data_IF_548138432478
#
_entry.id   IF_548138432478
#
_cell.length_a   1.000
_cell.length_b   1.000
_cell.length_c   1.000
_cell.angle_alpha   90.00
_cell.angle_beta   90.00
_cell.angle_gamma   90.00
#
_symmetry.space_group_name_H-M   'P 1'
#
loop_
_entity.id
_entity.type
_entity.pdbx_description
1 polymer ?
#
# COMPACT_ATOMS: atom_id res chain seq x y z
N UNK A 1 28.77 -20.37 36.54
CA UNK A 1 27.80 -18.81 36.37
C UNK A 1 27.47 -18.75 37.81
N UNK A 2 26.72 -18.25 38.49
CA UNK A 2 25.05 -17.99 38.94
C UNK A 2 24.13 -17.61 38.30
N UNK A 3 23.13 -18.61 37.88
CA UNK A 3 21.88 -17.83 36.87
C UNK A 3 21.41 -16.66 37.46
N UNK A 4 21.10 -15.67 36.38
CA UNK A 4 20.52 -14.76 36.62
C UNK A 4 19.57 -14.25 37.22
N UNK A 5 18.95 -13.98 38.28
CA UNK A 5 17.89 -13.93 38.89
C UNK A 5 16.80 -13.69 38.35
N UNK A 6 15.95 -14.66 37.93
CA UNK A 6 14.39 -13.61 37.29
C UNK A 6 13.55 -13.03 38.38
N UNK A 7 13.63 -11.66 38.19
CA UNK A 7 12.80 -11.09 38.69
C UNK A 7 11.44 -10.86 38.25
N UNK A 8 11.00 -11.69 38.96
CA UNK A 8 9.40 -11.10 38.27
C UNK A 8 8.29 -9.66 39.15
N UNK A 9 8.21 -8.84 38.28
CA UNK A 9 7.96 -7.65 38.72
C UNK A 9 5.92 -7.78 39.78
N UNK A 10 6.21 -7.62 40.61
CA UNK A 10 4.77 -8.03 41.73
C UNK A 10 3.54 -7.37 40.81
N UNK A 11 3.01 -8.29 40.94
CA UNK A 11 1.34 -8.10 40.79
C UNK A 11 1.16 -6.83 40.89
N UNK A 12 0.63 -5.40 40.64
CA UNK A 12 0.47 -3.92 41.57
C UNK A 12 -1.47 -3.72 40.49
N UNK A 13 -2.38 -3.32 41.03
CA UNK A 13 -3.58 -3.24 40.89
C UNK A 13 -3.82 -1.62 41.19
N UNK A 14 -4.00 -0.61 40.50
CA UNK A 14 -4.93 0.69 40.77
C UNK A 14 -4.24 1.74 40.07
N UNK A 15 -4.44 3.26 40.87
CA UNK A 15 -3.56 4.18 40.45
C UNK A 15 -1.65 3.90 40.31
N UNK A 16 -1.55 3.35 41.26
CA UNK A 16 0.01 2.60 41.48
C UNK A 16 0.17 2.11 40.15
N UNK A 17 -0.36 1.57 39.71
CA UNK A 17 0.05 0.95 38.19
C UNK A 17 0.07 2.54 37.33
N UNK A 18 -0.60 3.26 37.32
CA UNK A 18 -0.11 4.18 36.31
C UNK A 18 1.24 5.07 36.73
N UNK A 19 1.18 5.44 37.92
CA UNK A 19 2.07 5.75 38.66
C UNK A 19 3.64 5.53 37.90
N UNK A 20 3.54 4.25 38.39
CA UNK A 20 4.90 3.57 38.17
C UNK A 20 4.94 3.17 36.37
N UNK A 21 3.77 3.30 35.59
CA UNK A 21 3.95 3.23 34.02
C UNK A 21 4.81 4.65 34.25
N UNK A 22 4.07 5.97 34.50
CA UNK A 22 5.17 7.22 33.95
C UNK A 22 6.76 7.17 34.27
N UNK A 23 6.62 6.30 35.64
CA UNK A 23 7.75 6.26 35.88
C UNK A 23 9.28 5.75 35.24
N UNK A 24 8.27 4.19 34.70
CA UNK A 24 8.94 3.40 33.67
C UNK A 24 9.24 3.91 32.27
N UNK A 25 8.65 4.89 31.48
CA UNK A 25 8.53 5.40 31.02
C UNK A 25 9.46 6.74 31.10
N UNK A 26 9.83 7.38 32.35
CA UNK A 26 10.54 8.34 32.43
C UNK A 26 12.19 7.56 32.54
N UNK A 27 12.38 5.98 32.77
CA UNK A 27 13.29 5.49 33.06
C UNK A 27 14.20 5.08 31.52
N UNK A 28 12.96 4.73 30.34
CA UNK A 28 13.27 4.18 28.99
C UNK A 28 13.84 5.75 28.42
N UNK A 29 12.64 6.70 28.60
CA UNK A 29 13.27 8.19 28.48
C UNK A 29 14.46 8.36 28.73
N UNK A 30 15.16 8.09 29.67
CA UNK A 30 16.50 8.64 30.60
C UNK A 30 17.70 7.66 29.67
N UNK A 31 16.93 6.76 29.25
CA UNK A 31 18.19 5.38 29.04
C UNK A 31 18.44 5.76 27.30
N UNK A 32 17.08 6.06 26.81
CA UNK A 32 17.28 6.50 25.20
C UNK A 32 17.89 7.50 24.93
N UNK A 33 18.45 8.44 26.01
CA UNK A 33 18.79 9.62 26.18
C UNK A 33 20.46 9.87 26.44
N UNK A 34 20.61 8.53 27.44
CA UNK A 34 22.22 7.86 27.34
C UNK A 34 22.40 7.30 26.16
N UNK A 35 22.41 6.91 25.75
CA UNK A 35 22.37 6.19 24.40
C UNK A 35 23.20 7.35 22.98
N UNK A 36 23.81 7.32 22.35
CA UNK A 36 24.94 8.27 21.74
C UNK A 36 24.06 8.28 20.36
N UNK A 37 23.27 7.53 19.85
CA UNK A 37 22.49 7.00 18.63
C UNK A 37 21.26 8.66 18.15
N UNK A 38 20.83 8.24 16.92
CA UNK A 38 20.39 9.39 16.34
C UNK A 38 19.00 9.76 17.33
N UNK A 39 18.69 9.11 18.02
CA UNK A 39 17.47 9.51 18.61
C UNK A 39 17.66 11.00 19.32
N UNK A 40 18.70 11.13 19.99
CA UNK A 40 18.94 12.77 20.39
C UNK A 40 19.26 13.67 19.26
N UNK A 41 19.42 13.75 18.25
CA UNK A 41 19.61 14.50 17.03
C UNK A 41 18.13 14.63 16.46
N UNK A 42 16.86 13.59 16.52
CA UNK A 42 16.19 13.83 16.03
C UNK A 42 14.72 14.99 16.99
N UNK A 43 15.27 14.58 18.54
CA UNK A 43 15.09 15.54 19.70
C UNK A 43 15.21 16.46 19.71
N UNK A 44 16.51 17.35 19.25
CA UNK A 44 16.73 18.57 18.91
C UNK A 44 16.44 19.13 17.66
N UNK A 45 16.21 18.33 16.32
CA UNK A 45 15.64 18.51 15.76
C UNK A 45 13.73 19.15 15.89
N UNK A 46 13.39 18.32 16.16
CA UNK A 46 12.06 18.41 16.75
C UNK A 46 11.85 19.84 17.79
N UNK A 47 12.49 19.93 18.83
CA UNK A 47 12.60 20.96 19.32
C UNK A 47 12.59 22.49 18.58
N UNK A 48 13.32 22.14 17.40
CA UNK A 48 13.08 23.46 16.65
C UNK A 48 11.76 23.47 15.52
N UNK A 49 11.41 22.16 15.00
CA UNK A 49 10.11 21.73 14.11
C UNK A 49 9.50 22.34 15.08
N UNK A 50 8.94 22.21 16.55
CA UNK A 50 7.64 22.53 16.87
C UNK A 50 7.36 24.15 17.27
N UNK A 51 8.09 25.00 17.83
CA UNK A 51 8.48 26.22 17.35
C UNK A 51 8.35 26.97 15.98
N UNK A 52 8.69 26.26 15.25
CA UNK A 52 8.48 26.89 13.27
C UNK A 52 7.04 26.28 12.89
N UNK A 53 6.57 25.53 13.37
CA UNK A 53 5.03 24.86 12.86
C UNK A 53 4.90 25.91 13.47
N UNK A 54 4.39 26.51 14.47
CA UNK A 54 3.33 27.46 14.99
C UNK A 54 3.72 29.13 14.09
N UNK A 55 4.88 29.48 13.40
CA UNK A 55 5.52 30.09 12.17
C UNK A 55 4.84 29.70 10.83
N UNK A 56 4.91 28.54 10.53
CA UNK A 56 4.40 28.24 9.06
C UNK A 56 2.98 27.82 9.16
N UNK A 57 2.56 27.36 9.73
CA UNK A 57 0.89 27.28 9.99
C UNK A 57 -0.12 28.69 10.05
N UNK A 58 -0.72 28.79 8.70
CA UNK A 58 -1.84 29.98 8.51
C UNK A 58 -2.81 29.22 9.53
N UNK A 59 -3.33 28.64 10.27
CA UNK A 59 -4.34 28.11 11.20
C UNK A 59 -4.00 27.31 12.14
N UNK A 60 -4.91 26.82 13.40
CA UNK A 60 -4.53 26.08 14.24
C UNK A 60 -4.47 24.76 13.91
N UNK A 61 -5.60 24.52 12.66
CA UNK A 61 -5.39 22.87 11.91
C UNK A 61 -4.41 22.31 11.63
N UNK A 62 -3.90 23.28 10.81
CA UNK A 62 -2.30 23.24 10.24
C UNK A 62 -0.93 23.03 11.00
N UNK A 63 -1.28 23.78 12.07
CA UNK A 63 -0.35 23.80 13.40
C UNK A 63 -0.55 22.16 13.73
N UNK A 64 -1.63 22.27 13.96
CA UNK A 64 -2.11 20.98 15.05
C UNK A 64 -1.72 19.41 13.80
N UNK A 65 -1.61 19.68 12.56
CA UNK A 65 -1.37 18.44 11.59
C UNK A 65 0.32 18.12 11.58
N UNK A 66 1.07 19.75 11.71
CA UNK A 66 2.18 19.39 11.41
C UNK A 66 3.08 19.23 13.33
N UNK A 67 2.42 19.50 14.16
CA UNK A 67 3.20 18.64 14.96
C UNK A 67 2.45 17.33 15.37
N UNK A 68 1.22 16.91 15.01
CA UNK A 68 0.90 15.64 14.93
C UNK A 68 1.95 14.77 14.44
N UNK A 69 2.63 15.29 13.06
CA UNK A 69 3.80 14.50 12.11
C UNK A 69 5.01 14.25 12.34
N UNK A 70 5.52 15.54 13.55
CA UNK A 70 6.94 15.63 14.38
C UNK A 70 6.65 14.53 15.48
N UNK A 71 5.68 14.46 16.59
CA UNK A 71 5.19 13.71 17.56
C UNK A 71 5.25 12.09 16.95
N UNK A 72 4.91 11.79 15.45
CA UNK A 72 4.78 10.60 15.08
C UNK A 72 6.75 10.40 14.41
N UNK A 73 6.99 11.31 14.18
CA UNK A 73 8.47 10.53 14.00
C UNK A 73 9.20 10.35 15.05
N UNK A 74 9.11 11.14 16.37
CA UNK A 74 9.50 10.69 17.54
C UNK A 74 9.10 9.63 17.92
N UNK A 75 7.47 9.11 17.93
CA UNK A 75 7.65 7.90 18.38
C UNK A 75 7.75 6.70 17.51
N UNK A 76 8.07 6.83 16.31
CA UNK A 76 8.97 5.71 15.80
C UNK A 76 9.93 5.45 15.62
N UNK A 77 11.00 6.65 15.97
CA UNK A 77 12.23 6.70 16.30
C UNK A 77 13.15 6.25 17.88
N UNK A 78 12.00 6.15 18.53
CA UNK A 78 12.04 5.75 19.79
C UNK A 78 11.60 4.16 19.92
N UNK A 79 10.57 4.02 19.05
CA UNK A 79 10.77 2.85 18.83
C UNK A 79 11.90 1.76 18.14
N UNK A 80 11.92 2.33 17.02
CA UNK A 80 13.42 1.63 16.51
C UNK A 80 14.71 1.85 17.15
N UNK A 81 14.84 2.39 18.24
CA UNK A 81 15.88 2.79 19.15
C UNK A 81 16.03 1.46 20.16
N UNK A 82 14.62 1.62 20.86
CA UNK A 82 14.20 0.31 21.70
C UNK A 82 14.34 -1.37 21.14
N UNK A 83 13.82 -0.86 19.84
CA UNK A 83 13.70 -2.54 19.53
C UNK A 83 15.17 -2.59 19.31
N UNK A 84 16.26 -1.61 18.83
CA UNK A 84 17.96 -2.34 18.53
C UNK A 84 18.31 -2.92 20.25
N UNK A 85 18.27 -1.83 21.15
CA UNK A 85 18.80 -2.17 22.24
C UNK A 85 17.73 -3.45 22.77
N UNK A 86 16.92 -4.15 22.20
CA UNK A 86 16.41 -5.39 22.97
C UNK A 86 17.01 -6.45 21.85
N UNK A 87 17.32 -6.07 20.70
CA UNK A 87 18.00 -7.21 19.94
C UNK A 87 19.67 -7.12 19.99
N UNK A 88 20.60 -6.36 20.45
CA UNK A 88 22.09 -6.41 20.94
C UNK A 88 21.70 -7.09 22.22
N UNK A 89 21.24 -7.07 23.13
CA UNK A 89 21.12 -7.73 24.24
C UNK A 89 20.33 -9.51 24.29
N UNK A 90 20.09 -9.57 22.66
CA UNK A 90 19.51 -11.30 23.05
C UNK A 90 20.77 -12.24 21.70
N UNK A 91 21.74 -11.61 21.22
CA UNK A 91 22.73 -12.50 20.58
C UNK A 91 24.17 -11.68 21.01
N UNK A 92 25.05 -12.51 21.39
CA UNK A 92 26.48 -12.46 21.56
C UNK A 92 27.38 -12.46 19.84
N UNK A 93 26.81 -13.26 19.35
CA UNK A 93 26.93 -13.69 17.69
C UNK A 93 26.67 -12.48 16.81
N UNK A 94 27.66 -12.33 16.21
CA UNK A 94 27.42 -11.16 15.08
C UNK A 94 26.58 -11.87 13.61
N UNK A 95 24.92 -11.87 13.39
CA UNK A 95 23.92 -12.29 12.51
C UNK A 95 23.94 -11.37 11.52
N UNK A 96 24.56 -11.94 10.22
CA UNK A 96 24.41 -11.05 8.86
C UNK A 96 22.80 -10.96 8.68
N UNK A 97 21.28 -11.32 9.46
CA UNK A 97 20.16 -11.05 9.55
C UNK A 97 20.04 -10.00 10.40
N UNK A 98 21.04 -9.90 11.39
CA UNK A 98 20.40 -8.77 12.28
C UNK A 98 21.08 -7.17 11.42
N UNK A 99 22.24 -7.54 10.52
CA UNK A 99 22.72 -6.45 9.81
C UNK A 99 21.56 -6.20 9.03
N UNK A 100 21.11 -6.92 8.25
CA UNK A 100 20.16 -6.88 7.39
C UNK A 100 18.56 -6.16 7.88
N UNK A 101 18.76 -6.49 9.12
CA UNK A 101 17.43 -6.22 9.83
C UNK A 101 17.29 -4.54 10.05
N UNK A 102 18.77 -3.87 10.55
CA UNK A 102 19.74 -2.79 10.93
C UNK A 102 19.38 -2.07 9.68
N UNK A 103 19.74 -2.52 8.16
CA UNK A 103 20.05 -1.81 7.35
C UNK A 103 18.50 -1.59 6.68
N UNK A 104 17.42 -2.52 6.75
CA UNK A 104 16.10 -2.25 6.51
C UNK A 104 15.46 -1.22 7.23
N UNK A 105 15.71 -1.26 8.47
CA UNK A 105 14.97 -0.45 9.69
C UNK A 105 15.39 1.11 8.90
N UNK A 106 16.97 1.08 8.92
CA UNK A 106 17.81 2.82 8.77
C UNK A 106 17.42 2.90 7.13
N UNK A 107 16.85 1.76 6.04
CA UNK A 107 16.65 1.96 4.49
C UNK A 107 15.14 2.84 4.56
N UNK A 108 14.26 2.47 5.88
CA UNK A 108 12.86 3.06 5.80
C UNK A 108 12.86 4.62 6.67
N UNK A 109 13.96 4.34 7.28
CA UNK A 109 13.53 6.36 7.74
C UNK A 109 14.82 6.94 6.73
N UNK A 110 15.32 6.56 5.63
CA UNK A 110 16.28 7.46 4.56
C UNK A 110 15.58 7.35 3.46
N UNK A 111 14.62 6.59 3.10
CA UNK A 111 13.09 7.13 2.14
C UNK A 111 12.79 7.99 3.24
N UNK A 112 12.04 8.01 4.49
CA UNK A 112 11.55 9.60 4.33
C UNK A 112 11.90 10.44 4.22
N UNK A 113 13.77 10.54 4.87
CA UNK A 113 14.00 12.20 4.60
C UNK A 113 14.62 12.34 2.65
N UNK A 114 14.97 11.25 2.01
CA UNK A 114 15.51 11.78 0.75
C UNK A 114 14.08 12.06 -0.35
N UNK A 115 13.30 11.59 -0.06
CA UNK A 115 11.94 11.48 -0.95
C UNK A 115 11.30 12.87 -1.06
N UNK A 116 11.27 13.56 0.01
CA UNK A 116 10.70 15.24 -0.31
C UNK A 116 11.74 16.44 -0.64
N UNK A 117 13.12 15.95 -0.38
CA UNK A 117 14.56 17.09 -0.80
C UNK A 117 14.70 16.56 -1.85
N UNK A 118 14.85 15.27 -2.37
CA UNK A 118 15.87 15.29 -3.81
C UNK A 118 14.92 15.29 -4.54
N UNK A 119 13.91 14.39 -4.74
CA UNK A 119 12.87 14.51 -5.01
C UNK A 119 11.59 15.25 -5.24
N UNK A 120 11.54 16.43 -5.99
CA UNK A 120 10.69 17.13 -6.30
C UNK A 120 9.35 15.88 -6.38
N UNK A 121 8.20 16.08 -5.88
CA UNK A 121 6.96 15.80 -5.69
C UNK A 121 6.86 14.56 -7.31
N UNK A 122 7.16 13.27 -7.54
CA UNK A 122 7.14 12.87 -8.56
C UNK A 122 5.94 13.62 -9.88
N UNK A 123 6.72 14.38 -10.44
CA UNK A 123 5.93 15.01 -11.17
C UNK A 123 4.48 14.18 -11.75
N UNK A 124 3.27 14.76 -11.50
CA UNK A 124 2.06 14.07 -11.58
C UNK A 124 2.05 13.79 -13.26
N UNK A 125 2.68 13.17 -14.10
CA UNK A 125 2.30 12.39 -14.96
C UNK A 125 0.92 12.14 -15.40
N UNK A 126 -0.05 13.60 -15.46
CA UNK A 126 -1.27 13.35 -16.00
C UNK A 126 -1.39 11.87 -16.66
N UNK A 127 -2.72 11.58 -16.19
CA UNK A 127 -2.82 10.10 -16.94
C UNK A 127 -3.40 10.39 -18.64
N UNK A 128 -2.54 9.54 -19.24
CA UNK A 128 -2.54 9.68 -20.55
C UNK A 128 -4.26 9.43 -21.68
N UNK A 129 -5.26 9.26 -20.00
CA UNK A 129 -6.59 8.43 -20.19
C UNK A 129 -7.33 9.52 -19.65
N UNK A 130 -8.30 9.75 -19.78
CA UNK A 130 -9.95 10.44 -19.44
C UNK A 130 -10.56 9.75 -18.25
N UNK A 131 -10.52 8.53 -18.43
CA UNK A 131 -10.71 7.85 -17.02
C UNK A 131 -10.50 6.35 -17.30
N UNK A 132 -10.75 5.53 -16.02
CA UNK A 132 -10.41 3.92 -16.06
C UNK A 132 -11.36 3.17 -15.87
N UNK A 133 -11.95 2.28 -16.27
CA UNK A 133 -13.13 1.40 -16.08
C UNK A 133 -12.25 -0.33 -15.79
N UNK A 134 -12.27 -0.82 -14.74
CA UNK A 134 -12.23 -2.20 -14.31
C UNK A 134 -13.01 -3.42 -14.35
N UNK A 135 -12.79 -4.14 -15.74
CA UNK A 135 -13.80 -4.64 -16.15
C UNK A 135 -14.09 -6.47 -15.81
N UNK A 136 -14.44 -7.12 -15.11
CA UNK A 136 -14.29 -8.78 -15.24
C UNK A 136 -15.02 -9.33 -16.10
N UNK A 137 -14.23 -10.26 -16.26
CA UNK A 137 -14.33 -11.21 -17.60
C UNK A 137 -14.28 -11.79 -17.26
N UNK A 138 -14.16 -13.22 -18.47
CA UNK A 138 -14.29 -14.62 -18.29
C UNK A 138 -12.35 -15.13 -18.95
N UNK A 139 -11.85 -15.22 -18.76
CA UNK A 139 -10.57 -16.55 -19.35
C UNK A 139 -11.04 -17.05 -20.42
N UNK A 140 -12.60 -17.38 -21.03
CA UNK A 140 -12.91 -18.49 -21.57
C UNK A 140 -13.66 -18.11 -22.65
N UNK A 141 -13.93 -17.75 -23.97
CA UNK A 141 -14.76 -16.96 -24.63
C UNK A 141 -16.25 -17.52 -24.66
N UNK A 142 -16.88 -18.27 -24.13
CA UNK A 142 -17.86 -18.91 -23.95
C UNK A 142 -18.35 -19.78 -24.44
N UNK A 143 -20.14 -19.55 -24.51
CA UNK A 143 -20.31 -20.96 -25.99
C UNK A 143 -20.99 -20.09 -26.97
N UNK A 144 -21.47 -18.35 -26.66
CA UNK A 144 -22.39 -17.37 -27.23
C UNK A 144 -21.11 -16.04 -28.31
N UNK A 145 -21.53 -16.53 -29.64
CA UNK A 145 -20.50 -15.94 -30.05
C UNK A 145 -20.36 -14.33 -29.60
N UNK A 146 -21.77 -13.78 -29.10
CA UNK A 146 -22.08 -12.34 -28.59
C UNK A 146 -21.40 -11.73 -27.23
N UNK A 147 -20.86 -13.19 -26.72
CA UNK A 147 -20.08 -12.67 -25.61
C UNK A 147 -19.01 -12.23 -26.22
N UNK A 148 -18.16 -12.65 -26.97
CA UNK A 148 -16.62 -11.87 -27.65
C UNK A 148 -17.25 -10.38 -28.12
N UNK A 149 -17.85 -10.74 -29.08
CA UNK A 149 -18.47 -9.31 -29.87
C UNK A 149 -18.58 -8.23 -28.62
N UNK A 150 -19.64 -8.55 -27.85
CA UNK A 150 -19.80 -7.53 -26.35
C UNK A 150 -18.63 -7.13 -25.77
N UNK A 151 -17.18 -7.76 -25.69
CA UNK A 151 -16.11 -7.72 -24.95
C UNK A 151 -15.69 -6.87 -26.56
N UNK A 152 -15.24 -7.05 -27.53
CA UNK A 152 -14.81 -6.57 -28.70
C UNK A 152 -15.84 -4.76 -29.02
N UNK A 153 -16.52 -4.61 -28.51
CA UNK A 153 -17.15 -3.69 -28.80
C UNK A 153 -17.19 -2.89 -27.32
N UNK A 154 -17.64 -3.31 -26.41
CA UNK A 154 -16.97 -2.81 -24.79
C UNK A 154 -15.49 -1.90 -25.00
N UNK A 155 -14.30 -2.60 -24.99
CA UNK A 155 -12.90 -2.50 -25.80
C UNK A 155 -12.78 -1.54 -26.73
N UNK A 156 -13.37 -1.49 -28.21
CA UNK A 156 -13.50 -0.50 -28.59
C UNK A 156 -13.70 0.92 -27.98
N UNK A 157 -15.06 0.93 -27.84
CA UNK A 157 -15.53 1.98 -27.03
C UNK A 157 -15.14 2.39 -25.92
N UNK A 158 -13.91 1.91 -25.05
CA UNK A 158 -13.10 2.89 -24.21
C UNK A 158 -12.31 2.92 -24.73
N UNK A 159 -11.75 2.41 -25.82
CA UNK A 159 -10.60 3.37 -26.61
C UNK A 159 -10.98 4.12 -27.65
N UNK A 160 -11.73 4.41 -27.84
CA UNK A 160 -12.34 5.74 -28.84
C UNK A 160 -12.20 6.49 -28.01
N UNK A 161 -12.99 6.44 -26.82
CA UNK A 161 -13.09 7.56 -25.94
C UNK A 161 -11.88 8.24 -24.71
N UNK A 162 -11.12 7.73 -25.23
CA UNK A 162 -9.00 7.61 -24.72
C UNK A 162 -9.80 7.03 -22.93
N UNK A 163 -9.75 5.74 -23.00
CA UNK A 163 -9.99 5.17 -21.77
C UNK A 163 -8.91 4.57 -21.57
N UNK A 164 -9.11 4.00 -20.39
CA UNK A 164 -8.43 2.94 -19.71
C UNK A 164 -8.87 1.86 -19.16
N UNK A 165 -8.21 0.77 -19.53
CA UNK A 165 -9.50 -0.12 -19.21
C UNK A 165 -8.07 -0.97 -18.27
N UNK A 166 -8.62 -1.34 -17.05
CA UNK A 166 -8.04 -2.24 -15.80
C UNK A 166 -8.67 -3.84 -16.16
N UNK A 167 -7.73 -4.61 -15.69
CA UNK A 167 -8.18 -6.09 -16.05
C UNK A 167 -7.09 -7.04 -15.35
N UNK A 168 -7.37 -8.13 -15.53
CA UNK A 168 -6.51 -9.36 -14.93
C UNK A 168 -5.78 -9.95 -15.59
N UNK A 169 -5.39 -9.20 -16.53
CA UNK A 169 -4.15 -9.61 -17.04
C UNK A 169 -3.67 -10.67 -18.31
N UNK A 170 -4.76 -11.76 -18.14
CA UNK A 170 -4.69 -12.99 -19.05
C UNK A 170 -4.73 -12.41 -20.43
N UNK A 171 -4.48 -13.37 -21.97
CA UNK A 171 -4.32 -13.01 -22.46
C UNK A 171 -6.00 -14.26 -23.44
N UNK A 172 -6.36 -15.11 -22.34
CA UNK A 172 -7.24 -16.32 -23.49
C UNK A 172 -8.77 -15.68 -22.93
N UNK A 173 -9.13 -16.20 -23.92
CA UNK A 173 -11.14 -15.77 -23.64
C UNK A 173 -11.21 -14.60 -24.24
N UNK A 174 -12.36 -14.16 -22.81
CA UNK A 174 -12.96 -12.47 -23.43
C UNK A 174 -11.89 -11.50 -22.89
N UNK A 175 -11.34 -11.76 -21.89
CA UNK A 175 -10.27 -11.13 -21.28
C UNK A 175 -9.32 -10.42 -22.30
N UNK A 176 -8.71 -11.61 -23.67
CA UNK A 176 -7.76 -11.02 -24.66
C UNK A 176 -8.50 -10.17 -25.25
N UNK A 177 -9.80 -10.47 -26.12
CA UNK A 177 -10.72 -9.87 -26.62
C UNK A 177 -10.85 -8.49 -26.49
N UNK A 178 -10.88 -8.35 -25.19
CA UNK A 178 -11.26 -7.15 -24.53
C UNK A 178 -10.16 -5.84 -24.56
N UNK A 179 -9.37 -6.94 -24.25
CA UNK A 179 -7.24 -5.85 -24.14
C UNK A 179 -7.03 -5.76 -25.38
N UNK A 180 -7.29 -6.53 -26.29
CA UNK A 180 -6.61 -6.25 -27.78
C UNK A 180 -7.99 -5.56 -28.45
N UNK A 181 -8.61 -5.48 -28.35
CA UNK A 181 -9.77 -4.27 -29.19
C UNK A 181 -9.74 -2.84 -28.30
N UNK A 182 -9.47 -2.90 -26.77
CA UNK A 182 -9.04 -1.77 -26.26
C UNK A 182 -7.49 -0.89 -26.88
N UNK A 183 -6.31 -1.83 -27.02
CA UNK A 183 -5.41 -1.22 -27.73
C UNK A 183 -5.59 -0.36 -28.86
N UNK A 184 -6.44 -1.50 -29.67
CA UNK A 184 -6.51 -1.26 -31.26
C UNK A 184 -6.82 -0.29 -31.79
N UNK A 185 -7.96 0.29 -30.49
CA UNK A 185 -8.89 1.21 -30.59
C UNK A 185 -7.94 2.72 -30.13
N UNK A 186 -7.08 2.55 -29.09
CA UNK A 186 -6.04 3.63 -29.00
C UNK A 186 -5.93 3.96 -27.22
N UNK A 187 -6.92 2.96 -27.09
CA UNK A 187 -7.13 3.11 -25.52
C UNK A 187 -5.91 2.29 -24.54
N UNK A 188 -5.54 2.69 -23.32
CA UNK A 188 -4.60 2.06 -22.32
C UNK A 188 -5.27 1.08 -22.04
N UNK A 189 -4.09 -0.10 -21.19
CA UNK A 189 -4.67 -1.39 -20.70
C UNK A 189 -4.01 -1.58 -19.20
N UNK A 190 -4.23 -2.15 -18.69
CA UNK A 190 -3.12 -2.17 -17.46
C UNK A 190 -3.81 -3.81 -16.75
N UNK A 191 -3.26 -4.59 -17.42
CA UNK A 191 -3.20 -5.60 -16.37
C UNK A 191 -2.55 -5.97 -15.20
N UNK A 192 -3.03 -6.56 -13.98
CA UNK A 192 -2.59 -6.58 -13.08
C UNK A 192 -2.97 -8.15 -12.74
N UNK A 193 -2.17 -8.90 -12.97
CA UNK A 193 -1.61 -10.21 -12.97
C UNK A 193 -0.76 -11.11 -11.26
N UNK A 194 -1.23 -11.89 -10.80
CA UNK A 194 -0.72 -12.59 -9.48
C UNK A 194 0.43 -13.14 -10.37
N UNK A 195 1.40 -13.62 -9.81
CA UNK A 195 3.36 -14.40 -10.20
C UNK A 195 2.50 -15.83 -10.16
N UNK A 196 1.54 -16.23 -9.73
CA UNK A 196 1.33 -17.54 -9.87
C UNK A 196 0.20 -18.11 -11.11
N UNK A 197 -0.08 -16.70 -11.49
CA UNK A 197 -0.70 -17.33 -12.80
C UNK A 197 -0.41 -16.78 -14.16
N UNK A 198 1.10 -15.80 -14.30
CA UNK A 198 1.88 -15.75 -15.25
C UNK A 198 1.76 -16.60 -16.34
N UNK A 199 2.27 -17.41 -16.09
CA UNK A 199 2.70 -19.00 -16.61
C UNK A 199 0.87 -19.95 -16.91
N UNK A 200 -0.07 -19.64 -16.11
CA UNK A 200 -0.88 -20.26 -16.35
C UNK A 200 -2.22 -19.12 -17.39
N UNK A 201 -2.11 -18.05 -16.82
CA UNK A 201 -3.35 -17.86 -17.77
C UNK A 201 -2.99 -16.84 -19.70
N UNK A 202 -1.41 -17.08 -19.43
CA UNK A 202 -0.76 -16.58 -20.63
C UNK A 202 -0.38 -14.72 -20.40
N UNK A 203 0.21 -14.08 -19.69
CA UNK A 203 0.01 -12.82 -19.33
C UNK A 203 0.26 -12.10 -20.79
N UNK A 204 -0.71 -11.04 -20.73
CA UNK A 204 -0.73 -10.27 -22.33
C UNK A 204 0.26 -9.25 -22.27
N UNK A 205 1.47 -9.48 -22.82
CA UNK A 205 2.29 -8.80 -23.13
C UNK A 205 2.58 -7.57 -23.95
N UNK A 206 1.28 -7.63 -24.57
CA UNK A 206 1.34 -5.95 -25.10
C UNK A 206 0.42 -5.05 -24.36
N UNK A 207 0.08 -5.66 -23.42
CA UNK A 207 -0.17 -4.66 -22.48
C UNK A 207 0.34 -3.11 -22.40
N UNK A 208 -0.19 -2.20 -22.02
CA UNK A 208 0.59 -0.50 -22.24
C UNK A 208 0.84 -0.72 -20.76
N UNK A 209 0.43 -1.47 -19.85
CA UNK A 209 1.32 -1.84 -18.21
C UNK A 209 0.60 -3.04 -18.05
N UNK A 210 1.75 -3.92 -17.41
CA UNK A 210 1.28 -4.90 -16.69
C UNK A 210 2.09 -5.14 -15.55
N UNK A 211 1.18 -4.99 -14.25
CA UNK A 211 2.05 -5.66 -13.28
C UNK A 211 1.85 -6.90 -12.82
N UNK A 212 2.63 -7.30 -11.92
CA UNK A 212 2.99 -8.63 -11.95
C UNK A 212 2.82 -8.70 -10.20
N UNK A 213 1.93 -9.50 -9.72
CA UNK A 213 1.91 -8.89 -7.93
C UNK A 213 1.90 -10.34 -7.10
N UNK A 214 2.21 -10.30 -5.95
CA UNK A 214 2.80 -11.56 -5.07
C UNK A 214 1.49 -12.29 -4.86
N UNK A 215 0.20 -11.78 -4.63
CA UNK A 215 -1.46 -12.86 -4.62
C UNK A 215 -2.43 -11.85 -5.03
N UNK A 216 -3.46 -12.85 -4.86
CA UNK A 216 -4.87 -12.18 -5.56
C UNK A 216 -5.31 -11.05 -4.95
N UNK A 217 -4.86 -10.67 -3.23
CA UNK A 217 -5.39 -10.02 -2.46
C UNK A 217 -4.88 -8.77 -3.39
N UNK A 218 -3.58 -8.73 -3.62
CA UNK A 218 -2.88 -7.13 -3.89
C UNK A 218 -3.55 -7.26 -5.29
N UNK A 219 -3.56 -8.01 -6.34
CA UNK A 219 -3.88 -7.80 -7.46
C UNK A 219 -5.66 -7.13 -7.78
N UNK A 220 -6.77 -7.71 -6.43
CA UNK A 220 -8.11 -6.79 -6.47
C UNK A 220 -8.28 -5.55 -5.61
N UNK A 221 -6.60 -5.37 -4.98
CA UNK A 221 -6.60 -4.11 -4.26
C UNK A 221 -5.62 -2.82 -5.45
N UNK A 222 -5.42 -3.30 -5.95
CA UNK A 222 -4.91 -2.54 -7.33
C UNK A 222 -5.89 -2.28 -8.31
N UNK A 223 -6.57 -3.45 -8.66
CA UNK A 223 -7.77 -3.20 -9.68
C UNK A 223 -8.81 -2.28 -8.61
N UNK A 224 -8.93 -2.81 -7.78
CA UNK A 224 -10.10 -1.24 -7.38
C UNK A 224 -9.58 0.21 -7.32
N UNK A 225 -8.16 0.11 -6.75
CA UNK A 225 -7.28 1.81 -6.72
C UNK A 225 -6.89 2.27 -8.19
N UNK A 226 -7.05 1.76 -8.87
CA UNK A 226 -7.05 1.96 -10.64
C UNK A 226 -8.01 2.21 -11.09
N UNK A 227 -9.15 2.04 -10.51
CA UNK A 227 -10.45 2.16 -11.45
C UNK A 227 -11.74 3.48 -11.05
N UNK A 228 -12.25 3.72 -11.63
CA UNK A 228 -12.92 5.17 -11.52
C UNK A 228 -14.27 4.18 -11.77
N UNK A 229 -14.41 3.05 -12.37
CA UNK A 229 -15.80 2.40 -12.44
C UNK A 229 -15.19 0.89 -12.40
N UNK A 230 -16.25 -0.37 -12.42
CA UNK A 230 -16.49 -1.54 -12.49
C UNK A 230 -17.29 -1.84 -13.38
N UNK A 231 -17.41 -2.62 -13.82
CA UNK A 231 -18.15 -3.46 -15.04
C UNK A 231 -17.99 -5.34 -15.08
N UNK A 232 -18.95 -6.25 -15.19
CA UNK A 232 -18.87 -6.97 -15.48
C UNK A 232 -19.16 -7.75 -16.19
N UNK A 233 -18.77 -8.12 -17.72
CA UNK A 233 -18.93 -8.98 -18.77
C UNK A 233 -19.39 -10.70 -18.16
N UNK A 234 -19.79 -11.95 -18.71
CA UNK A 234 -19.83 -12.97 -18.80
C UNK A 234 -18.20 -13.55 -18.84
N UNK A 235 -18.88 -14.38 -17.85
CA UNK A 235 -17.59 -15.25 -17.10
C UNK A 235 -18.13 -16.06 -15.98
N UNK A 236 -16.94 -16.64 -15.44
CA UNK A 236 -17.29 -17.90 -14.29
C UNK A 236 -17.08 -17.70 -13.10
N UNK A 237 -17.01 -18.20 -12.39
CA UNK A 237 -16.48 -18.21 -10.70
C UNK A 237 -16.15 -17.09 -9.88
N UNK A 238 -14.72 -16.36 -10.85
CA UNK A 238 -14.09 -15.80 -10.86
C UNK A 238 -14.47 -14.33 -11.09
N UNK A 239 -14.71 -14.10 -12.12
CA UNK A 239 -15.90 -12.74 -12.28
C UNK A 239 -16.81 -12.74 -11.28
N UNK A 240 -17.61 -13.96 -10.89
CA UNK A 240 -18.24 -13.42 -9.77
C UNK A 240 -17.83 -12.98 -8.45
N UNK A 241 -16.79 -13.92 -8.04
CA UNK A 241 -15.97 -13.63 -6.96
C UNK A 241 -15.62 -12.20 -6.86
N UNK A 242 -14.53 -11.67 -8.05
CA UNK A 242 -14.27 -10.15 -7.90
C UNK A 242 -15.43 -9.18 -8.08
N UNK A 243 -16.49 -9.48 -8.83
CA UNK A 243 -17.85 -8.63 -8.74
C UNK A 243 -18.54 -8.67 -7.51
N UNK A 244 -18.43 -9.52 -6.39
CA UNK A 244 -19.06 -9.68 -5.45
C UNK A 244 -18.23 -9.03 -4.55
N UNK A 245 -17.30 -9.27 -4.51
CA UNK A 245 -16.40 -8.47 -3.29
C UNK A 245 -16.41 -6.94 -3.85
N UNK A 246 -16.14 -6.66 -5.16
CA UNK A 246 -16.66 -4.56 -5.31
C UNK A 246 -17.88 -4.24 -4.74
N UNK A 247 -18.95 -5.20 -5.49
CA UNK A 247 -20.42 -4.81 -4.60
C UNK A 247 -20.43 -4.67 -2.67
N UNK A 248 -19.78 -5.29 -2.26
CA UNK A 248 -20.21 -5.90 -0.88
C UNK A 248 -19.34 -4.73 -0.41
N UNK A 249 -18.02 -4.07 -0.81
CA UNK A 249 -17.24 -3.38 -0.83
C UNK A 249 -18.17 -1.67 -0.77
N UNK A 250 -18.99 -1.06 -1.62
CA UNK A 250 -19.49 -0.51 -2.16
C UNK A 250 -20.56 -0.68 -0.67
N UNK A 251 -21.50 -1.57 -0.41
CA UNK A 251 -22.41 -1.91 0.09
C UNK A 251 -22.04 -1.29 1.37
N UNK A 252 -20.54 -1.39 1.91
CA UNK A 252 -20.30 -1.19 3.31
C UNK A 252 -19.82 0.21 3.18
N UNK A 253 -19.58 0.96 2.91
CA UNK A 253 -18.94 1.97 2.06
C UNK A 253 -17.44 2.39 2.01
N UNK A 254 -16.81 1.25 1.34
CA UNK A 254 -15.55 1.20 1.52
C UNK A 254 -15.42 2.16 0.08
N UNK A 255 -16.15 2.43 -1.11
CA UNK A 255 -16.54 2.89 -2.08
C UNK A 255 -17.74 3.45 -2.79
N UNK A 256 -17.25 4.36 -3.61
CA UNK A 256 -18.86 4.89 -4.25
C UNK A 256 -18.83 4.77 -5.40
N UNK A 257 -17.55 4.10 -6.49
CA UNK A 257 -17.54 3.50 -7.58
C UNK A 257 -18.84 3.08 -8.25
N UNK A 258 -18.99 3.75 -9.49
CA UNK A 258 -20.34 2.79 -10.36
C UNK A 258 -20.06 1.68 -10.46
N UNK A 259 -20.91 0.69 -10.45
CA UNK A 259 -21.01 -0.74 -10.75
C UNK A 259 -22.19 -1.38 -11.64
N UNK A 260 -21.46 -2.07 -13.04
CA UNK A 260 -22.74 -2.33 -14.29
C UNK A 260 -22.27 -3.70 -14.41
N UNK A 261 -23.47 -4.36 -14.92
CA UNK A 261 -24.03 -5.45 -15.62
C UNK A 261 -23.86 -5.76 -17.17
N UNK A 262 -22.82 -6.00 -17.55
CA UNK A 262 -23.37 -5.71 -19.14
C UNK A 262 -23.84 -7.36 -19.56
N UNK A 263 -24.67 -7.60 -20.13
CA UNK A 263 -25.69 -8.82 -20.03
C UNK A 263 -26.49 -8.61 -21.55
#
# INVERSE_FOLDING_TARGET
LPEPQRQVPPKRTGIGRIWWAAVYSLHGLKAAWADRGAWRQELVLAMLMLPAACWIGKSWVEVALLWTVVVLVLVAELLNTGIEAAVDRIGHEWHVNAKKAKDVGSAAQFGQWRFGIIFPYPKIIKPKYVFSICVYCGSNPGYLPDYAQAAEQLGAWIGQHNGRLVYGGGRNGLMGVLADATLHSGGQVLGIIPQMLVDKEVAHSDCSELLVVPNMHERKALMMQNADAFLALPGGIGTFEELFEVWTWAQIGYHNKPLGLLN
#
